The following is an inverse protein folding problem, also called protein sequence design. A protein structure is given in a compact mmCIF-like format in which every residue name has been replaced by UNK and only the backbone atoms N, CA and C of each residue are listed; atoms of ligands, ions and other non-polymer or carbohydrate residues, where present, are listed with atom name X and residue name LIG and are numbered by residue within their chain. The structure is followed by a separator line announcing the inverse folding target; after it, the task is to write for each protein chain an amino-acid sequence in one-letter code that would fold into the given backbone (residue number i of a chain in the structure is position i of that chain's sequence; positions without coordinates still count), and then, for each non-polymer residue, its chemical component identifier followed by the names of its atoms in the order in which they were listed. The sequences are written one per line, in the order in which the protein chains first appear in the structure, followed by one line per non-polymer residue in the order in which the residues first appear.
data_IF_129079771604
#
_entry.id   IF_129079771604
#
_cell.length_a   1.000
_cell.length_b   1.000
_cell.length_c   1.000
_cell.angle_alpha   90.00
_cell.angle_beta   90.00
_cell.angle_gamma   90.00
#
_symmetry.space_group_name_H-M   'P 1'
#
loop_
_entity.id
_entity.type
_entity.pdbx_description
1 polymer ?
#
# COMPACT_ATOMS: atom_id res chain seq x y z
N UNK A 1 -34.77 21.84 2.49
CA UNK A 1 -33.50 21.86 2.32
C UNK A 1 -32.59 21.51 3.45
N UNK A 2 -33.06 21.48 4.71
CA UNK A 2 -32.55 21.09 5.75
C UNK A 2 -32.82 19.19 5.91
N UNK A 3 -34.05 18.79 5.43
CA UNK A 3 -34.16 17.53 5.16
C UNK A 3 -33.51 16.73 4.64
N UNK A 4 -33.36 17.51 3.46
CA UNK A 4 -32.16 16.42 2.39
C UNK A 4 -30.83 16.31 3.09
N UNK A 5 -30.18 17.62 3.60
CA UNK A 5 -28.88 17.74 4.73
C UNK A 5 -29.01 16.41 5.48
N UNK A 6 -30.50 16.20 6.07
CA UNK A 6 -30.37 15.36 7.02
C UNK A 6 -30.33 13.68 6.83
N UNK A 7 -31.06 13.79 5.78
CA UNK A 7 -31.78 12.20 4.91
C UNK A 7 -30.13 11.84 4.12
N UNK A 8 -29.37 12.69 3.70
CA UNK A 8 -27.93 12.54 3.30
C UNK A 8 -26.92 12.28 4.63
N UNK A 9 -26.68 13.33 5.49
CA UNK A 9 -26.19 12.55 6.51
C UNK A 9 -26.50 10.81 7.06
N UNK A 10 -28.10 11.18 7.42
CA UNK A 10 -28.48 9.78 7.48
C UNK A 10 -27.73 8.50 6.63
N UNK A 11 -28.06 8.65 5.06
CA UNK A 11 -27.25 7.34 4.42
C UNK A 11 -25.63 7.58 4.38
N UNK A 12 -24.88 8.82 4.58
CA UNK A 12 -23.42 8.79 4.88
C UNK A 12 -23.04 7.71 6.08
N UNK A 13 -24.58 8.10 7.29
CA UNK A 13 -23.99 7.11 8.21
C UNK A 13 -24.02 5.88 8.22
N UNK A 14 -25.29 5.13 6.96
CA UNK A 14 -25.23 3.66 6.71
C UNK A 14 -23.96 3.02 6.41
N UNK A 15 -23.79 3.97 5.35
CA UNK A 15 -22.45 2.92 4.36
C UNK A 15 -21.45 3.02 5.52
N UNK A 16 -20.68 2.04 5.09
CA UNK A 16 -19.56 1.59 6.42
C UNK A 16 -18.10 1.81 5.21
N UNK A 17 -17.17 2.92 6.35
CA UNK A 17 -16.26 3.27 5.69
C UNK A 17 -15.31 2.34 4.30
N UNK A 18 -15.18 1.38 4.71
CA UNK A 18 -14.24 -0.24 4.19
C UNK A 18 -15.50 0.17 2.86
N UNK A 19 -16.48 -0.10 2.99
CA UNK A 19 -17.27 -0.04 1.23
C UNK A 19 -17.34 1.49 0.36
N UNK A 20 -16.89 2.63 1.59
CA UNK A 20 -16.90 3.86 0.66
C UNK A 20 -15.68 3.67 -0.19
N UNK A 21 -14.62 3.16 0.32
CA UNK A 21 -12.90 3.06 0.03
C UNK A 21 -13.13 2.08 -0.91
N UNK A 22 -13.79 1.14 -0.82
CA UNK A 22 -13.80 -0.12 -1.95
C UNK A 22 -14.29 0.60 -3.46
N UNK A 23 -15.52 1.32 -2.87
CA UNK A 23 -16.80 1.81 -3.91
C UNK A 23 -15.86 3.03 -4.48
N UNK A 24 -15.15 4.00 -4.17
CA UNK A 24 -14.21 4.92 -4.72
C UNK A 24 -13.16 4.14 -5.30
N UNK A 25 -12.68 3.55 -4.80
CA UNK A 25 -11.17 2.63 -5.95
C UNK A 25 -11.87 2.19 -6.57
N UNK A 26 -13.00 1.10 -7.04
CA UNK A 26 -13.22 0.80 -8.22
C UNK A 26 -14.18 1.48 -9.03
N UNK A 27 -14.82 2.73 -8.76
CA UNK A 27 -15.00 4.19 -9.58
C UNK A 27 -14.06 4.25 -10.38
N UNK A 28 -12.66 4.80 -9.44
CA UNK A 28 -11.53 4.84 -10.26
C UNK A 28 -10.93 4.14 -11.07
N UNK A 29 -10.88 2.99 -10.66
CA UNK A 29 -10.13 1.59 -11.31
C UNK A 29 -11.49 1.76 -12.76
N UNK A 30 -12.05 1.61 -12.74
CA UNK A 30 -13.35 1.98 -13.87
C UNK A 30 -12.53 3.21 -14.95
N UNK A 31 -13.00 4.59 -14.57
CA UNK A 31 -12.68 5.54 -15.03
C UNK A 31 -11.29 5.61 -15.61
N UNK A 32 -10.30 5.38 -14.71
CA UNK A 32 -8.89 5.44 -15.34
C UNK A 32 -8.26 4.53 -15.94
N UNK A 33 -9.05 3.01 -15.56
CA UNK A 33 -8.89 2.41 -16.72
C UNK A 33 -10.00 1.97 -18.37
N UNK A 34 -10.56 2.71 -18.31
CA UNK A 34 -11.31 3.68 -19.57
C UNK A 34 -10.61 4.35 -20.07
N UNK A 35 -9.95 5.23 -19.19
CA UNK A 35 -8.82 6.32 -20.09
C UNK A 35 -7.71 5.77 -20.53
N UNK A 36 -7.15 4.90 -20.13
CA UNK A 36 -6.07 4.01 -20.40
C UNK A 36 -6.35 3.04 -21.62
N UNK A 37 -7.61 2.54 -21.16
CA UNK A 37 -7.70 1.82 -22.43
C UNK A 37 -8.26 2.56 -24.10
N UNK A 38 -8.90 3.88 -23.92
CA UNK A 38 -9.15 4.37 -25.11
C UNK A 38 -7.82 5.04 -25.64
N UNK A 39 -6.65 5.71 -24.48
CA UNK A 39 -5.37 5.96 -25.12
C UNK A 39 -4.53 4.97 -25.68
N UNK A 40 -5.03 4.11 -25.36
CA UNK A 40 -4.20 2.25 -25.91
C UNK A 40 -4.86 1.97 -27.22
N UNK A 41 -5.71 2.57 -27.85
CA UNK A 41 -6.36 1.75 -28.75
C UNK A 41 -5.98 2.91 -29.78
N UNK A 42 -6.47 4.52 -29.16
CA UNK A 42 -6.40 5.54 -29.73
C UNK A 42 -5.26 6.46 -30.25
N UNK A 43 -4.47 6.53 -29.09
CA UNK A 43 -3.34 7.43 -28.64
C UNK A 43 -2.41 7.23 -27.79
N UNK A 44 -1.75 5.99 -28.56
CA UNK A 44 -1.13 5.12 -27.63
C UNK A 44 0.42 5.78 -27.17
N UNK A 45 0.70 7.29 -27.95
CA UNK A 45 1.58 8.41 -27.14
C UNK A 45 1.23 9.28 -26.52
N UNK A 46 0.03 9.17 -25.90
CA UNK A 46 -0.67 9.66 -25.12
C UNK A 46 -0.58 9.25 -23.37
N UNK A 47 -0.58 7.61 -23.10
CA UNK A 47 -0.26 7.33 -22.26
C UNK A 47 0.93 7.17 -21.57
N UNK A 48 2.04 8.27 -21.67
CA UNK A 48 3.04 8.30 -20.94
C UNK A 48 2.76 9.51 -20.21
N UNK A 49 1.83 10.42 -20.64
CA UNK A 49 1.40 11.56 -20.41
C UNK A 49 0.18 11.49 -18.96
N UNK A 50 -0.66 10.75 -19.35
CA UNK A 50 -2.13 10.30 -18.55
C UNK A 50 -1.07 9.47 -17.31
N UNK A 51 -0.07 7.91 -17.47
CA UNK A 51 0.50 7.85 -16.26
C UNK A 51 1.11 9.05 -15.48
N UNK A 52 1.86 10.07 -15.47
CA UNK A 52 2.60 10.65 -14.99
C UNK A 52 2.05 12.35 -14.44
N UNK A 53 0.53 12.45 -15.14
CA UNK A 53 -0.18 13.06 -14.45
C UNK A 53 -1.64 13.02 -13.61
N UNK A 54 -2.51 12.61 -14.47
CA UNK A 54 -3.88 12.03 -14.09
C UNK A 54 -3.84 10.93 -13.42
N UNK A 55 -3.08 10.22 -14.04
CA UNK A 55 -2.72 8.45 -13.07
C UNK A 55 -2.30 8.65 -11.58
N UNK A 56 -1.38 9.33 -11.58
CA UNK A 56 -0.70 9.47 -10.43
C UNK A 56 -1.27 10.78 -9.56
N UNK A 57 -2.30 11.24 -10.34
CA UNK A 57 -3.29 12.11 -8.96
C UNK A 57 -4.11 10.87 -8.60
N UNK A 58 -4.89 10.65 -9.65
CA UNK A 58 -5.38 9.60 -8.63
C UNK A 58 -5.02 8.26 -7.65
N UNK A 59 -3.82 7.80 -7.53
CA UNK A 59 -2.89 7.38 -6.54
C UNK A 59 -2.75 8.36 -5.16
N UNK A 60 -1.91 9.56 -5.51
CA UNK A 60 -2.27 10.84 -4.89
C UNK A 60 -3.24 10.84 -3.85
N UNK A 61 -4.82 10.83 -4.41
CA UNK A 61 -5.48 11.22 -3.88
C UNK A 61 -5.83 10.23 -2.96
N UNK A 62 -5.84 8.62 -3.24
CA UNK A 62 -5.59 7.94 -2.30
C UNK A 62 -4.99 7.74 -1.64
N UNK A 63 -3.45 7.94 -1.40
CA UNK A 63 -2.84 8.23 -0.56
C UNK A 63 -2.90 9.44 0.68
N UNK A 64 -3.39 10.24 0.25
CA UNK A 64 -4.27 10.83 1.44
C UNK A 64 -4.90 10.49 1.64
N UNK A 65 -5.81 10.09 1.46
CA UNK A 65 -7.07 9.70 1.91
C UNK A 65 -6.90 8.65 3.19
N UNK A 66 -6.03 7.47 2.62
CA UNK A 66 -5.02 6.84 3.53
C UNK A 66 -4.66 7.09 4.62
N UNK A 67 -3.26 8.12 4.71
CA UNK A 67 -3.09 9.28 5.76
C UNK A 67 -4.58 9.48 6.93
N UNK A 68 -5.39 10.26 6.13
CA UNK A 68 -6.54 10.87 6.65
C UNK A 68 -6.78 9.55 7.92
N UNK A 69 -7.37 8.36 7.05
CA UNK A 69 -7.83 7.25 7.89
C UNK A 69 -6.65 6.70 8.34
N UNK A 70 -5.21 6.62 8.60
CA UNK A 70 -4.71 6.28 9.13
C UNK A 70 -4.55 6.97 10.42
N UNK A 71 -4.21 8.38 10.47
CA UNK A 71 -4.39 9.54 11.64
C UNK A 71 -5.96 9.19 12.46
N UNK A 72 -6.68 8.79 11.83
CA UNK A 72 -8.54 8.69 12.53
C UNK A 72 -8.00 7.29 13.22
N UNK A 73 -7.53 6.29 12.33
CA UNK A 73 -7.02 5.41 13.46
C UNK A 73 -6.22 5.16 14.72
N UNK A 74 -5.06 6.08 14.80
CA UNK A 74 -4.04 6.59 15.54
C UNK A 74 -5.34 7.51 16.55
N UNK A 75 -6.12 7.86 16.37
CA UNK A 75 -7.35 8.66 17.84
C UNK A 75 -8.23 7.71 18.13
N UNK A 76 -8.17 6.56 17.49
CA UNK A 76 -9.17 5.56 18.57
C UNK A 76 -8.10 4.99 19.50
N UNK A 77 -7.07 5.14 20.10
CA UNK A 77 -6.57 4.41 20.76
C UNK A 77 -5.96 5.47 21.77
N UNK A 78 -5.58 5.57 23.20
CA UNK A 78 -5.98 5.96 24.17
C UNK A 78 -4.25 6.73 24.33
N UNK A 79 -3.81 7.58 24.80
CA UNK A 79 -2.32 7.81 24.83
C UNK A 79 -1.36 6.62 25.11
N UNK A 80 -1.41 5.71 26.26
CA UNK A 80 -0.81 4.82 26.33
C UNK A 80 -0.94 3.74 25.74
N UNK A 81 -1.42 3.47 24.50
CA UNK A 81 -2.23 1.97 23.71
C UNK A 81 -0.88 1.79 22.82
N UNK A 82 -0.36 0.60 22.83
CA UNK A 82 0.96 0.43 21.99
C UNK A 82 -0.04 0.34 20.45
N UNK A 83 -0.95 0.05 20.70
CA UNK A 83 -1.82 0.27 18.96
C UNK A 83 -2.08 1.89 18.23
N UNK A 84 -1.58 3.05 19.24
CA UNK A 84 -1.43 4.17 18.94
C UNK A 84 -0.07 4.31 18.29
N UNK A 85 1.14 3.83 18.98
CA UNK A 85 2.19 3.40 17.95
C UNK A 85 2.21 3.26 16.69
N UNK A 86 1.85 1.83 16.73
CA UNK A 86 1.62 1.12 15.53
C UNK A 86 1.00 2.01 13.96
N UNK A 87 -0.25 2.89 14.92
CA UNK A 87 -0.97 3.44 13.73
C UNK A 87 -0.21 4.85 13.52
N UNK A 88 0.34 5.32 14.39
CA UNK A 88 1.29 6.35 14.12
C UNK A 88 2.72 6.18 12.93
N UNK A 89 3.43 5.27 13.53
CA UNK A 89 4.14 4.47 12.21
C UNK A 89 3.79 4.91 10.96
N UNK A 90 2.12 3.76 10.76
CA UNK A 90 2.03 3.80 10.02
C UNK A 90 1.18 4.78 8.96
N UNK A 91 1.00 5.61 9.51
CA UNK A 91 0.40 7.41 9.15
C UNK A 91 1.88 7.77 8.77
N UNK A 92 2.96 7.27 9.36
CA UNK A 92 4.13 8.49 8.83
C UNK A 92 4.40 7.45 7.68
N UNK A 93 4.63 6.30 7.30
CA UNK A 93 5.03 5.60 6.30
C UNK A 93 3.90 6.50 4.93
N UNK A 94 2.49 5.95 5.06
CA UNK A 94 1.36 6.71 4.36
C UNK A 94 1.88 8.15 3.72
N UNK A 95 1.99 9.00 5.12
CA UNK A 95 3.02 10.51 4.29
C UNK A 95 3.90 10.39 3.19
N UNK A 96 5.14 9.11 3.94
CA UNK A 96 6.25 9.54 2.68
C UNK A 96 5.47 9.00 1.25
N UNK A 97 4.40 7.90 1.94
CA UNK A 97 3.85 7.59 0.38
C UNK A 97 3.39 8.48 -0.63
N UNK A 98 2.63 9.70 -0.06
CA UNK A 98 1.55 10.61 -0.51
C UNK A 98 3.16 11.82 -1.11
N UNK A 99 4.07 12.28 0.06
CA UNK A 99 5.00 12.68 -0.19
C UNK A 99 5.52 12.68 -1.91
N UNK A 100 5.93 11.03 -1.90
CA UNK A 100 6.32 10.77 -3.24
C UNK A 100 5.82 10.80 -4.10
N UNK A 101 4.45 10.55 -4.31
CA UNK A 101 3.54 11.10 -5.32
C UNK A 101 3.45 12.73 -5.54
N UNK A 102 3.01 13.23 -4.64
CA UNK A 102 3.69 14.80 -4.90
C UNK A 102 4.85 15.12 -5.95
N UNK A 103 6.43 14.59 -5.37
CA UNK A 103 7.07 14.70 -6.18
C UNK A 103 7.49 14.13 -7.21
N UNK A 104 6.62 13.02 -7.63
CA UNK A 104 6.79 12.67 -9.01
C UNK A 104 5.88 13.81 -9.76
N UNK A 105 5.56 15.06 -8.87
CA UNK A 105 4.93 15.97 -10.38
C UNK A 105 5.85 16.93 -10.45
N UNK A 106 6.85 17.18 -9.80
CA UNK A 106 7.96 18.04 -9.94
C UNK A 106 9.04 17.91 -10.68
N UNK A 107 9.38 18.13 -11.83
CA UNK A 107 10.96 17.92 -12.37
C UNK A 107 11.76 18.26 -11.67
N UNK A 108 12.83 17.28 -11.83
CA UNK A 108 14.37 17.63 -11.39
C UNK A 108 14.83 16.72 -10.97
N UNK A 109 16.42 16.31 -11.15
CA UNK A 109 17.06 15.33 -10.52
C UNK A 109 16.66 14.77 -8.85
N UNK A 110 17.39 16.37 -8.55
CA UNK A 110 16.89 16.20 -6.75
C UNK A 110 15.88 15.41 -6.19
N UNK A 111 14.33 15.87 -6.55
CA UNK A 111 12.77 15.40 -7.13
C UNK A 111 13.03 14.16 -7.41
N UNK A 112 13.20 13.67 -8.10
CA UNK A 112 13.47 12.39 -8.43
C UNK A 112 14.16 11.54 -7.53
N UNK A 113 15.13 11.71 -7.16
CA UNK A 113 15.84 11.01 -5.89
C UNK A 113 14.95 10.88 -4.91
N UNK A 114 15.04 12.36 -4.19
CA UNK A 114 13.91 12.28 -2.99
C UNK A 114 12.63 11.26 -2.69
N UNK A 115 12.10 11.27 -4.15
CA UNK A 115 10.72 10.41 -4.45
C UNK A 115 11.15 8.95 -4.18
N UNK A 116 12.11 8.70 -4.53
CA UNK A 116 12.72 7.37 -4.67
C UNK A 116 12.97 6.56 -3.18
N UNK A 117 13.63 7.33 -2.74
CA UNK A 117 14.00 6.83 -1.32
C UNK A 117 12.68 7.08 -0.72
N UNK A 118 11.76 8.34 -0.39
CA UNK A 118 10.65 8.19 0.39
C UNK A 118 9.49 6.91 0.22
N UNK A 119 9.27 7.15 -1.34
CA UNK A 119 8.31 6.15 -1.51
C UNK A 119 8.69 4.49 -1.91
N UNK A 120 10.23 4.46 -1.32
CA UNK A 120 10.68 3.10 -1.72
C UNK A 120 11.47 2.95 0.05
N UNK A 121 12.50 2.90 -0.29
CA UNK A 121 13.28 2.22 1.50
C UNK A 121 12.85 2.55 2.81
N UNK A 122 12.47 4.19 2.62
CA UNK A 122 12.08 4.90 4.19
C UNK A 122 10.44 4.47 4.17
N UNK A 123 9.75 4.31 3.15
CA UNK A 123 8.25 3.84 3.10
C UNK A 123 8.61 2.42 4.10
N UNK A 124 9.22 1.92 2.98
CA UNK A 124 9.35 0.07 3.68
C UNK A 124 9.71 -0.04 5.19
N UNK A 125 10.97 0.38 5.55
CA UNK A 125 11.58 0.54 6.91
C UNK A 125 10.27 0.71 7.99
N UNK A 126 9.37 1.96 7.62
CA UNK A 126 8.63 2.27 8.34
C UNK A 126 7.45 1.34 8.27
N UNK A 127 6.74 1.00 7.19
CA UNK A 127 6.01 -0.38 7.23
C UNK A 127 6.05 -1.26 7.96
N UNK A 128 7.45 -2.45 7.65
CA UNK A 128 8.09 -3.00 8.59
C UNK A 128 7.96 -2.75 9.72
N UNK A 129 8.28 -1.88 10.39
CA UNK A 129 8.32 -0.81 11.67
C UNK A 129 7.20 -0.86 12.01
N UNK A 130 5.94 -0.75 11.49
CA UNK A 130 4.84 -0.28 12.32
C UNK A 130 3.99 -1.97 12.22
N UNK A 131 4.55 -2.71 11.39
CA UNK A 131 3.79 -3.86 11.08
C UNK A 131 4.76 -4.72 12.25
N UNK A 132 6.22 -4.73 12.71
CA UNK A 132 7.15 -5.68 13.53
C UNK A 132 6.20 -5.15 15.29
N UNK A 133 5.74 -3.49 15.18
CA UNK A 133 4.86 -3.14 16.71
C UNK A 133 3.47 -3.90 16.55
N UNK A 134 2.62 -3.73 15.62
CA UNK A 134 1.35 -4.57 15.84
C UNK A 134 1.94 -5.94 16.13
N UNK A 135 2.72 -7.05 15.28
CA UNK A 135 3.41 -8.23 15.77
C UNK A 135 3.54 -8.57 17.33
N UNK A 136 4.42 -7.79 17.58
CA UNK A 136 4.38 -7.55 18.84
C UNK A 136 3.73 -7.34 19.96
N UNK A 137 2.50 -6.65 19.49
CA UNK A 137 1.43 -6.64 20.33
C UNK A 137 0.54 -8.09 20.46
N UNK A 138 0.19 -8.37 19.32
CA UNK A 138 -0.62 -9.60 19.06
C UNK A 138 0.09 -10.85 20.13
N UNK A 139 1.65 -10.89 19.93
CA UNK A 139 2.34 -11.71 20.74
C UNK A 139 2.33 -11.67 22.37
N UNK A 140 2.05 -10.25 22.75
CA UNK A 140 2.00 -10.19 23.95
C UNK A 140 0.48 -10.41 24.43
N UNK A 141 -0.51 -10.40 23.41
CA UNK A 141 -1.95 -10.68 23.77
C UNK A 141 -2.17 -12.20 23.87
N UNK A 142 -1.23 -13.46 24.04
CA UNK A 142 -1.02 -14.75 23.50
C UNK A 142 -1.06 -15.26 22.10
N UNK A 143 -1.58 -13.76 21.02
CA UNK A 143 -2.07 -14.55 19.82
C UNK A 143 -0.92 -15.10 19.00
N UNK A 144 -0.53 -16.51 19.02
CA UNK A 144 0.81 -16.82 17.97
C UNK A 144 0.13 -17.03 16.70
N UNK A 145 0.95 -16.05 15.94
CA UNK A 145 1.40 -16.94 14.63
C UNK A 145 1.87 -18.09 13.97
N UNK A 146 1.93 -19.49 13.37
CA UNK A 146 3.21 -19.98 12.89
C UNK A 146 2.82 -19.62 11.15
N UNK A 147 4.23 -19.64 10.37
CA UNK A 147 3.91 -19.87 8.65
C UNK A 147 3.67 -21.02 8.73
N UNK A 148 2.83 -21.09 7.49
CA UNK A 148 2.38 -22.42 6.80
C UNK A 148 3.25 -22.68 5.41
N UNK A 149 2.95 -23.84 5.00
CA UNK A 149 3.93 -24.64 3.95
C UNK A 149 3.57 -23.31 2.68
N UNK A 150 2.29 -22.98 2.29
CA UNK A 150 2.32 -21.76 1.19
C UNK A 150 3.22 -20.60 1.37
N UNK A 151 2.99 -20.29 2.81
CA UNK A 151 3.83 -18.78 3.42
C UNK A 151 5.21 -19.05 3.03
N UNK A 152 5.76 -19.90 3.22
CA UNK A 152 7.23 -20.75 3.10
C UNK A 152 7.26 -20.67 1.67
N UNK A 153 6.37 -21.43 0.40
CA UNK A 153 6.85 -21.34 -0.53
C UNK A 153 6.35 -19.95 -1.74
N UNK A 154 5.63 -18.87 -1.00
CA UNK A 154 5.98 -17.62 -1.45
C UNK A 154 7.48 -17.07 -1.10
N UNK A 155 7.56 -17.05 0.38
CA UNK A 155 9.17 -16.57 0.92
C UNK A 155 9.72 -17.22 -0.15
N UNK A 156 9.66 -18.54 -0.44
CA UNK A 156 10.95 -18.72 -1.10
C UNK A 156 11.31 -18.30 -2.34
N UNK A 157 10.17 -18.24 -3.15
CA UNK A 157 9.55 -17.30 -4.43
C UNK A 157 10.26 -15.84 -4.51
N UNK A 158 10.16 -15.30 -3.31
CA UNK A 158 10.16 -13.65 -2.82
C UNK A 158 11.92 -13.91 -3.19
N UNK A 159 12.44 -14.83 -1.95
CA UNK A 159 13.82 -14.51 -1.68
C UNK A 159 14.62 -14.84 -2.86
N UNK A 160 14.08 -16.18 -4.19
CA UNK A 160 14.80 -16.28 -4.96
C UNK A 160 15.04 -14.83 -6.07
N UNK A 161 13.90 -13.95 -6.14
CA UNK A 161 13.64 -13.08 -6.97
C UNK A 161 14.84 -11.85 -6.42
N UNK A 162 14.57 -11.70 -5.13
CA UNK A 162 16.00 -10.75 -4.44
C UNK A 162 17.06 -11.02 -4.92
N UNK A 163 17.48 -12.40 -4.73
CA UNK A 163 18.84 -13.01 -4.83
C UNK A 163 18.86 -12.86 -6.23
N UNK A 164 17.76 -13.14 -6.87
CA UNK A 164 18.55 -13.05 -8.74
C UNK A 164 19.05 -11.71 -9.01
N UNK A 165 18.31 -10.27 -8.70
CA UNK A 165 18.10 -8.57 -8.85
C UNK A 165 19.20 -8.69 -8.48
N UNK A 166 20.14 -9.39 -7.02
CA UNK A 166 21.49 -9.20 -6.51
C UNK A 166 22.42 -9.70 -7.14
N UNK A 167 22.27 -11.00 -7.49
CA UNK A 167 23.17 -11.43 -8.15
C UNK A 167 23.62 -10.98 -9.93
N UNK A 168 22.55 -10.19 -10.34
CA UNK A 168 22.65 -9.73 -11.57
C UNK A 168 23.35 -8.36 -11.59
N UNK A 169 23.16 -7.90 -10.50
CA UNK A 169 23.61 -6.04 -10.05
C UNK A 169 24.98 -6.63 -10.10
N UNK A 170 25.55 -7.62 -9.15
CA UNK A 170 27.03 -8.36 -8.97
C UNK A 170 27.77 -8.58 -9.78
N UNK A 171 26.87 -9.33 -11.19
CA UNK A 171 27.22 -9.80 -12.30
C UNK A 171 27.99 -8.61 -13.16
N UNK A 172 27.81 -7.71 -13.54
CA UNK A 172 27.26 -6.40 -14.08
C UNK A 172 29.05 -6.20 -14.57
N UNK A 173 28.98 -6.52 -15.72
CA UNK A 173 30.73 -5.46 -16.39
C UNK A 173 31.68 -4.80 -15.73
N UNK A 174 32.58 -5.04 -14.97
CA UNK A 174 33.71 -3.75 -14.47
C UNK A 174 33.77 -2.60 -14.56
N UNK A 175 33.14 -1.54 -14.10
CA UNK A 175 33.17 -0.05 -14.90
C UNK A 175 31.47 0.23 -15.00
N UNK A 176 30.22 -0.57 -15.07
CA UNK A 176 29.52 0.10 -14.87
C UNK A 176 28.99 0.61 -13.78
N UNK A 177 28.63 1.41 -13.31
CA UNK A 177 27.99 2.75 -12.26
C UNK A 177 26.49 2.10 -12.14
N UNK A 178 26.21 1.61 -11.17
CA UNK A 178 24.89 1.22 -10.81
C UNK A 178 24.28 3.03 -10.50
N UNK A 179 23.08 2.77 -11.36
CA UNK A 179 22.21 3.73 -11.53
C UNK A 179 21.02 3.80 -9.93
N UNK A 180 21.01 5.26 -9.53
CA UNK A 180 20.46 5.80 -8.47
C UNK A 180 18.94 4.61 -7.75
N UNK A 181 18.55 4.87 -9.10
CA UNK A 181 16.96 3.77 -9.26
C UNK A 181 17.61 2.25 -8.63
N UNK A 182 18.28 1.51 -9.84
CA UNK A 182 18.76 0.49 -9.25
C UNK A 182 19.08 -0.01 -7.54
N UNK A 183 20.12 1.08 -7.43
CA UNK A 183 20.92 0.97 -5.81
C UNK A 183 19.47 1.55 -4.91
N UNK A 184 18.48 1.98 -5.02
CA UNK A 184 17.11 1.96 -4.16
C UNK A 184 16.43 0.42 -4.90
N UNK A 185 16.04 -0.08 -5.20
CA UNK A 185 15.61 -1.38 -5.58
C UNK A 185 16.30 -2.18 -4.73
N UNK A 186 17.81 -2.56 -5.27
CA UNK A 186 18.37 -3.85 -4.21
C UNK A 186 17.92 -3.79 -2.84
N UNK A 187 18.13 -2.40 -2.08
CA UNK A 187 17.60 -1.97 -0.62
C UNK A 187 16.41 -2.17 -0.05
N UNK A 188 15.26 -1.84 -1.41
CA UNK A 188 13.86 -2.10 -0.73
C UNK A 188 13.13 -3.12 -1.39
N UNK A 189 13.92 -4.09 -2.20
CA UNK A 189 13.53 -5.49 -2.43
C UNK A 189 12.95 -6.65 -1.43
N UNK A 190 14.25 -6.46 -0.74
CA UNK A 190 14.79 -7.52 0.59
C UNK A 190 13.69 -7.09 1.68
N UNK A 191 13.62 -5.99 1.81
CA UNK A 191 12.84 -5.44 2.93
C UNK A 191 11.42 -5.40 2.47
N UNK A 192 11.15 -4.95 1.70
CA UNK A 192 9.32 -5.78 1.09
C UNK A 192 9.15 -7.20 1.29
N UNK A 193 10.00 -8.00 0.93
CA UNK A 193 9.83 -8.95 1.05
C UNK A 193 10.19 -9.53 2.79
N UNK A 194 10.76 -8.84 3.46
CA UNK A 194 10.34 -9.20 5.40
C UNK A 194 9.00 -8.66 5.17
N UNK A 195 8.65 -7.77 4.84
CA UNK A 195 7.41 -6.83 5.15
C UNK A 195 6.50 -7.54 5.04
N UNK A 196 6.27 -8.49 3.54
CA UNK A 196 5.08 -9.68 3.14
C UNK A 196 4.99 -10.47 4.19
N UNK A 197 6.55 -10.83 4.73
CA UNK A 197 6.38 -12.05 6.05
C UNK A 197 5.53 -11.20 7.02
N UNK A 198 5.74 -9.84 7.28
CA UNK A 198 5.28 -10.09 8.67
C UNK A 198 3.75 -9.93 8.28
N UNK A 199 3.43 -8.89 7.74
CA UNK A 199 1.43 -8.87 7.06
C UNK A 199 1.36 -10.29 6.67
N UNK A 200 1.73 -11.26 6.37
CA UNK A 200 1.22 -12.60 6.31
C UNK A 200 0.87 -13.11 7.83
N UNK A 201 1.90 -12.96 8.93
CA UNK A 201 1.80 -13.19 10.03
C UNK A 201 0.88 -12.44 10.93
N UNK A 202 0.88 -11.43 10.44
CA UNK A 202 -0.64 -10.23 11.48
C UNK A 202 -1.66 -10.76 11.06
N UNK A 203 -1.95 -10.75 9.81
CA UNK A 203 -2.86 -11.57 9.03
C UNK A 203 -3.50 -12.46 9.50
N UNK A 204 -2.54 -13.71 9.60
CA UNK A 204 -2.96 -15.22 10.48
C UNK A 204 -3.51 -14.87 11.79
N UNK A 205 -2.68 -13.70 12.98
CA UNK A 205 -2.32 -13.23 13.99
C UNK A 205 -4.13 -13.03 14.09
N UNK A 206 -4.36 -12.34 13.73
CA UNK A 206 -5.80 -11.88 13.25
C UNK A 206 -7.12 -12.43 12.77
N UNK A 207 -6.73 -13.35 12.06
CA UNK A 207 -7.84 -14.40 11.64
C UNK A 207 -8.44 -15.72 13.03
N UNK A 208 -7.23 -15.24 13.90
CA UNK A 208 -7.54 -16.29 14.89
C UNK A 208 -8.53 -15.64 15.93
N UNK A 209 -8.58 -14.24 16.10
CA UNK A 209 -9.84 -13.71 16.18
C UNK A 209 -11.00 -13.47 15.90
N UNK A 210 -10.94 -13.61 14.46
CA UNK A 210 -12.26 -14.28 14.00
C UNK A 210 -12.22 -13.57 12.32
N UNK A 211 -12.94 -13.84 11.43
CA UNK A 211 -12.67 -13.11 9.82
C UNK A 211 -13.53 -11.48 9.93
N UNK A 212 -13.72 -10.92 11.30
CA UNK A 212 -14.64 -9.46 11.11
C UNK A 212 -13.57 -8.66 10.58
N UNK A 213 -13.64 -7.35 11.05
CA UNK A 213 -12.99 -6.66 10.13
C UNK A 213 -11.26 -5.67 10.62
N UNK A 214 -10.93 -6.49 11.53
CA UNK A 214 -9.43 -6.53 11.88
C UNK A 214 -8.74 -7.74 10.72
N UNK A 215 -9.72 -8.87 11.20
CA UNK A 215 -8.89 -8.99 9.94
C UNK A 215 -9.12 -8.74 8.17
N UNK A 216 -10.27 -8.51 8.15
CA UNK A 216 -10.10 -7.62 6.79
C UNK A 216 -9.00 -6.37 6.36
N UNK A 217 -8.75 -5.50 7.81
CA UNK A 217 -7.55 -4.81 7.89
C UNK A 217 -6.08 -5.23 7.35
N UNK A 218 -5.98 -6.24 8.32
CA UNK A 218 -4.18 -6.81 7.73
C UNK A 218 -4.22 -7.63 6.63
N UNK A 219 -5.51 -8.37 6.25
CA UNK A 219 -5.84 -8.61 5.05
C UNK A 219 -5.20 -7.82 3.58
N UNK A 220 -5.68 -6.25 4.11
CA UNK A 220 -5.85 -5.48 2.86
C UNK A 220 -4.30 -4.80 3.20
N UNK A 221 -3.27 -4.65 4.29
CA UNK A 221 -1.96 -4.89 3.78
C UNK A 221 -1.59 -5.80 3.62
N UNK A 222 -2.00 -7.04 3.44
CA UNK A 222 -0.78 -8.08 2.90
C UNK A 222 -1.02 -7.98 1.50
N UNK A 223 -2.47 -7.44 0.99
CA UNK A 223 -2.78 -7.05 -0.59
C UNK A 223 -1.87 -6.00 -0.80
N UNK A 224 -1.79 -4.74 -0.44
CA UNK A 224 -1.15 -4.27 -0.95
C UNK A 224 0.22 -4.36 -0.69
N UNK A 225 1.00 -4.30 0.06
CA UNK A 225 2.30 -4.79 -0.17
C UNK A 225 2.39 -6.04 -1.12
N UNK A 226 2.09 -7.14 -1.28
CA UNK A 226 1.63 -8.20 -2.65
C UNK A 226 2.27 -7.42 -3.87
N UNK A 227 0.66 -6.64 -3.69
CA UNK A 227 0.75 -6.14 -5.22
C UNK A 227 1.89 -4.66 -5.65
N UNK A 228 1.93 -4.20 -4.43
CA UNK A 228 3.47 -3.25 -4.39
C UNK A 228 4.58 -4.46 -5.04
N UNK A 229 5.00 -5.30 -4.31
CA UNK A 229 6.09 -6.40 -4.64
C UNK A 229 5.54 -7.18 -6.11
N UNK A 230 4.58 -7.14 -6.26
CA UNK A 230 4.40 -7.43 -7.87
C UNK A 230 4.63 -6.12 -8.93
N UNK A 231 4.08 -5.22 -8.52
CA UNK A 231 4.40 -3.69 -9.47
C UNK A 231 5.74 -3.82 -9.31
N UNK A 232 6.90 -4.10 -8.70
CA UNK A 232 7.99 -3.45 -8.64
C UNK A 232 8.95 -4.19 -9.60
N UNK A 233 8.00 -5.54 -9.44
CA UNK A 233 8.78 -7.03 -10.22
C UNK A 233 8.49 -6.25 -11.93
N UNK A 234 7.34 -6.22 -12.05
CA UNK A 234 6.99 -5.77 -13.48
C UNK A 234 7.83 -4.21 -14.04
N UNK A 235 8.08 -3.31 -13.41
CA UNK A 235 9.01 -2.47 -13.42
C UNK A 235 10.55 -2.53 -13.71
N UNK A 236 10.93 -3.82 -12.66
CA UNK A 236 12.35 -4.28 -12.98
C UNK A 236 12.44 -5.26 -14.31
N UNK A 237 11.62 -5.84 -15.22
CA UNK A 237 10.98 -6.57 -16.10
C UNK A 237 11.04 -5.64 -17.35
N UNK A 238 10.46 -4.86 -17.02
CA UNK A 238 10.44 -3.55 -17.99
C UNK A 238 11.86 -2.93 -18.48
N UNK A 239 12.75 -2.98 -17.48
CA UNK A 239 14.15 -2.42 -17.72
C UNK A 239 14.90 -3.30 -18.36
N UNK A 240 14.67 -4.35 -18.24
CA UNK A 240 14.98 -5.12 -19.32
C UNK A 240 15.13 -5.59 -20.70
N UNK A 241 13.51 -5.61 -21.17
CA UNK A 241 13.23 -5.79 -22.22
C UNK A 241 12.06 -4.33 -22.53
N UNK A 242 11.93 -4.03 -23.96
CA UNK A 242 10.92 -2.80 -24.70
C UNK A 242 9.83 -3.67 -24.16
N UNK A 243 9.25 -3.40 -23.32
CA UNK A 243 7.94 -4.01 -22.84
C UNK A 243 6.78 -3.47 -23.83
N UNK A 244 5.59 -4.30 -24.25
CA UNK A 244 4.96 -3.21 -25.09
C UNK A 244 3.92 -2.99 -23.82
N UNK A 245 2.97 -2.11 -24.77
CA UNK A 245 2.84 -0.37 -23.73
C UNK A 245 1.75 -1.50 -22.77
N UNK A 246 0.47 -2.43 -22.80
CA UNK A 246 0.01 -2.89 -22.33
C UNK A 246 0.82 -3.39 -20.98
N UNK A 247 2.26 -4.07 -20.90
CA UNK A 247 2.85 -4.22 -19.71
C UNK A 247 2.94 -2.99 -18.59
N UNK A 248 3.42 -1.83 -19.30
CA UNK A 248 3.47 -0.54 -18.80
C UNK A 248 2.17 0.33 -18.07
N UNK A 249 1.06 -0.34 -18.62
CA UNK A 249 -0.01 -0.52 -17.99
C UNK A 249 -0.64 -0.63 -16.60
N UNK A 250 -0.05 -2.10 -16.82
CA UNK A 250 -0.07 -3.16 -15.64
C UNK A 250 0.44 -2.83 -14.38
N UNK A 251 1.57 -2.13 -14.64
CA UNK A 251 2.31 -1.37 -13.49
C UNK A 251 1.69 -0.27 -12.59
N UNK A 252 1.08 0.31 -13.47
CA UNK A 252 0.17 1.31 -12.77
C UNK A 252 -0.88 0.98 -12.16
N UNK A 253 -1.87 0.05 -12.49
CA UNK A 253 -2.86 -0.71 -11.97
C UNK A 253 -2.72 -1.39 -10.64
N UNK A 254 -1.23 -1.83 -11.00
CA UNK A 254 -1.00 -2.75 -9.38
C UNK A 254 -0.70 -1.81 -8.44
N UNK A 255 0.09 -0.84 -8.70
CA UNK A 255 0.24 0.51 -7.51
C UNK A 255 -0.93 0.94 -7.20
N UNK A 256 -1.91 1.40 -7.93
CA UNK A 256 -3.36 2.01 -7.88
C UNK A 256 -4.16 0.93 -7.24
N UNK A 257 -4.22 0.08 -7.31
CA UNK A 257 -4.75 -1.45 -6.36
C UNK A 257 -3.92 -1.39 -5.29
N UNK A 258 -2.67 -1.33 -5.14
CA UNK A 258 -2.11 -1.44 -3.67
C UNK A 258 -2.49 -0.01 -2.62
N UNK A 259 -2.36 1.33 -3.64
CA UNK A 259 -2.66 2.24 -2.69
C UNK A 259 -4.43 2.54 -2.24
N UNK A 260 -5.48 1.67 -2.94
CA UNK A 260 -6.51 1.49 -2.27
C UNK A 260 -6.44 0.44 -1.40
N UNK A 261 -5.83 -0.33 -1.75
CA UNK A 261 -5.77 -1.61 -0.33
C UNK A 261 -4.95 -1.17 0.67
N UNK A 262 -3.85 -0.25 0.92
CA UNK A 262 -3.31 0.64 2.08
C UNK A 262 -4.49 1.70 2.74
N UNK A 263 -5.51 1.92 1.57
CA UNK A 263 -6.56 3.06 1.98
C UNK A 263 -7.49 2.31 3.13
N UNK A 264 -7.78 0.79 2.50
CA UNK A 264 -8.93 0.45 2.78
C UNK A 264 -8.42 -0.53 4.39
N UNK A 265 -7.34 -0.99 4.85
CA UNK A 265 -7.06 -0.92 6.28
C UNK A 265 -7.18 -0.15 6.80
N UNK A 266 -6.69 1.16 7.05
CA UNK A 266 -7.23 1.65 8.29
C UNK A 266 -8.64 2.27 8.23
N UNK A 267 -9.07 2.18 7.14
CA UNK A 267 -10.67 2.41 7.07
C UNK A 267 -11.72 1.09 7.83
N UNK A 268 -11.10 0.11 7.45
CA UNK A 268 -11.66 -1.29 8.13
C UNK A 268 -11.00 -1.31 9.74
N UNK A 269 -10.23 -0.93 10.22
CA UNK A 269 -9.83 -0.02 11.31
C UNK A 269 -10.70 0.66 12.28
N UNK A 270 -10.60 1.94 11.50
CA UNK A 270 -11.84 3.14 12.11
C UNK A 270 -13.22 2.28 12.26
N UNK A 271 -13.99 1.73 11.40
CA UNK A 271 -15.10 0.53 11.68
C UNK A 271 -14.88 0.03 12.77
N UNK A 272 -14.20 -0.91 12.98
CA UNK A 272 -14.14 -1.71 13.89
C UNK A 272 -14.01 -0.67 15.05
N UNK A 273 -13.32 -0.25 15.48
CA UNK A 273 -13.09 0.63 17.06
C UNK A 273 -14.40 1.13 17.07
N UNK A 274 -15.22 1.61 15.45
CA UNK A 274 -16.56 2.39 15.70
C UNK A 274 -17.28 1.59 16.35
N UNK A 275 -17.84 0.29 15.50
CA UNK A 275 -18.55 -0.82 15.98
C UNK A 275 -18.52 -1.28 17.58
N UNK A 276 -16.84 -1.27 18.05
CA UNK A 276 -16.88 -1.61 19.29
C UNK A 276 -17.32 -0.64 20.58
N UNK A 277 -17.19 0.73 19.97
CA UNK A 277 -17.26 1.87 21.26
C UNK A 277 -18.97 1.78 20.78
N UNK A 278 -19.79 1.84 20.19
CA UNK A 278 -20.95 1.89 19.83
C UNK A 278 -21.93 0.97 20.71
N UNK A 279 -21.34 -0.06 20.96
CA UNK A 279 -21.91 -1.34 21.71
C UNK A 279 -21.83 -1.29 23.41
N UNK A 280 -20.92 -0.29 23.73
CA UNK A 280 -20.09 0.17 25.16
C UNK A 280 -22.00 0.78 25.70
N UNK A 281 -22.98 0.40 26.82
CA UNK A 281 -23.73 1.17 27.62
C UNK A 281 -23.31 2.14 28.24
N UNK A 282 -23.64 4.01 27.95
CA UNK A 282 -22.91 4.98 28.77
C UNK A 282 -22.56 4.65 30.50
N UNK A 283 -21.77 4.93 30.83
CA UNK A 283 -21.89 4.54 32.03
C UNK A 283 -21.41 5.48 32.97
#
# INVERSE_FOLDING_TARGET
MLDWIERARLLVWKISLPNLVIGATAAALVCGGGAVLWLAIGQADQLPLFFRSPGTLIIVALNLAGLGLSLLARRQFSRGEPMRLVWSVLALAAACSLTSGVFSQVDGENWRRARLILGGPVQTVLLAWGLALALRVYRQSGIRSRPRIPDWLLMGVVAGFCGWEVSESLLRPPGSVLGFQQAASLVNDPLLSLLLIEAILIRRAALKMGRGLIARCWGAFTAGIFLTFVGDIAVWLSGHSPLPVPLTATTWYLWFLASGAYTLAPACQVEACRLAGGSLPER
#
